data_IF_741244043040
#
_entry.id   IF_741244043040
#
_cell.length_a   1.000
_cell.length_b   1.000
_cell.length_c   1.000
_cell.angle_alpha   90.00
_cell.angle_beta   90.00
_cell.angle_gamma   90.00
#
_symmetry.space_group_name_H-M   'P 1'
#
loop_
_entity.id
_entity.type
_entity.pdbx_description
1 polymer ?
#
# COMPACT_ATOMS: atom_id res chain seq x y z
N UNK A 1 17.96 29.19 24.52
CA UNK A 1 18.11 27.99 23.61
C UNK A 1 17.83 27.90 22.73
N UNK A 2 18.07 27.72 21.50
CA UNK A 2 17.96 27.87 20.03
C UNK A 2 17.25 26.82 19.66
N UNK A 3 16.04 26.67 19.64
CA UNK A 3 14.30 25.83 19.40
C UNK A 3 15.36 24.88 17.84
N UNK A 4 15.53 25.86 16.70
CA UNK A 4 16.12 25.73 15.66
C UNK A 4 17.36 25.38 15.66
N UNK A 5 18.00 25.14 16.47
CA UNK A 5 19.72 24.14 16.85
C UNK A 5 19.21 22.83 17.28
N UNK A 6 18.41 22.70 17.95
CA UNK A 6 17.93 21.02 18.82
C UNK A 6 17.10 20.65 17.38
N UNK A 7 16.21 21.17 16.97
CA UNK A 7 15.47 20.50 15.87
C UNK A 7 16.76 20.06 14.76
N UNK A 8 17.16 20.86 14.19
CA UNK A 8 18.30 20.47 13.16
C UNK A 8 19.08 19.29 13.60
N UNK A 9 19.38 18.88 14.94
CA UNK A 9 20.49 18.31 15.43
C UNK A 9 19.43 16.48 15.46
N UNK A 10 17.89 16.53 16.06
CA UNK A 10 17.36 15.59 16.18
C UNK A 10 16.76 15.21 14.53
N UNK A 11 16.36 16.25 13.25
CA UNK A 11 16.22 15.71 12.47
C UNK A 11 16.92 15.19 11.80
N UNK A 12 18.59 15.82 11.53
CA UNK A 12 19.39 15.07 10.70
C UNK A 12 20.30 14.27 11.08
N UNK A 13 19.90 13.31 12.46
CA UNK A 13 20.21 12.34 13.10
C UNK A 13 19.24 11.26 12.50
N UNK A 14 18.28 11.24 12.56
CA UNK A 14 17.22 10.25 11.69
C UNK A 14 16.90 10.49 10.67
N UNK A 15 17.54 9.58 9.57
CA UNK A 15 17.81 9.34 8.31
C UNK A 15 16.10 8.94 7.96
N UNK A 16 15.66 7.83 8.82
CA UNK A 16 13.88 7.29 8.46
C UNK A 16 13.01 8.36 8.45
N UNK A 17 13.25 9.73 9.98
CA UNK A 17 12.29 10.35 9.94
C UNK A 17 11.96 11.42 8.17
N UNK A 18 13.47 11.69 8.31
CA UNK A 18 13.44 12.75 6.41
C UNK A 18 13.11 12.35 5.74
N UNK A 19 13.51 10.91 5.39
CA UNK A 19 12.56 9.93 4.23
C UNK A 19 11.15 10.03 4.85
N UNK A 20 10.58 9.60 5.72
CA UNK A 20 9.14 9.78 5.84
C UNK A 20 8.52 11.02 5.41
N UNK A 21 8.92 12.07 6.12
CA UNK A 21 8.76 13.26 5.68
C UNK A 21 9.05 13.88 3.93
N UNK A 22 9.90 13.33 3.78
CA UNK A 22 9.84 13.81 1.94
C UNK A 22 9.16 13.29 1.12
N UNK A 23 8.64 11.68 1.32
CA UNK A 23 7.69 11.06 0.90
C UNK A 23 5.99 11.99 1.33
N UNK A 24 5.86 12.55 2.17
CA UNK A 24 4.87 13.61 2.76
C UNK A 24 4.84 14.70 1.79
N UNK A 25 5.86 15.04 1.78
CA UNK A 25 5.93 16.42 1.07
C UNK A 25 6.04 15.72 -0.38
N UNK A 26 6.29 15.29 -1.16
CA UNK A 26 6.26 14.78 -2.53
C UNK A 26 4.74 14.10 -2.45
N UNK A 27 4.00 13.51 -1.76
CA UNK A 27 2.58 13.24 -2.06
C UNK A 27 1.77 14.90 -2.19
N UNK A 28 2.05 15.53 -1.11
CA UNK A 28 1.21 16.47 -1.12
C UNK A 28 1.53 17.51 -2.32
N UNK A 29 2.88 17.64 -2.85
CA UNK A 29 2.93 18.49 -4.14
C UNK A 29 2.30 17.61 -5.18
N UNK A 30 2.83 16.51 -5.33
CA UNK A 30 2.29 15.35 -6.70
C UNK A 30 0.97 15.27 -7.05
N UNK A 31 -0.34 15.62 -5.75
CA UNK A 31 -1.46 15.21 -5.71
C UNK A 31 -2.47 16.32 -6.86
N UNK A 32 -1.85 17.70 -6.38
CA UNK A 32 -2.66 18.28 -7.31
C UNK A 32 -1.92 18.90 -8.44
N UNK A 33 -0.48 18.14 -8.83
CA UNK A 33 -0.38 18.38 -10.17
C UNK A 33 -0.90 17.21 -10.69
N UNK A 34 -0.95 15.91 -10.53
CA UNK A 34 -1.90 14.55 -11.01
C UNK A 34 -3.07 15.08 -11.65
N UNK A 35 -3.92 15.69 -10.66
CA UNK A 35 -5.74 15.93 -11.04
C UNK A 35 -5.29 17.10 -11.91
N UNK A 36 -4.49 18.09 -11.74
CA UNK A 36 -4.84 19.22 -13.07
C UNK A 36 -4.39 18.18 -14.54
N UNK A 37 -2.93 17.47 -14.60
CA UNK A 37 -2.74 16.95 -16.14
C UNK A 37 -3.95 16.11 -16.10
N UNK A 38 -4.65 15.37 -15.31
CA UNK A 38 -5.76 14.39 -15.49
C UNK A 38 -6.60 15.27 -16.36
N UNK A 39 -6.68 16.34 -15.77
CA UNK A 39 -8.23 16.82 -15.91
C UNK A 39 -7.97 17.65 -17.60
N UNK A 40 -6.48 18.25 -17.66
CA UNK A 40 -6.20 18.60 -19.45
C UNK A 40 -6.04 17.51 -20.71
N UNK A 41 -5.35 16.17 -20.16
CA UNK A 41 -4.66 15.24 -21.09
C UNK A 41 -5.31 14.00 -20.92
N UNK A 42 -6.36 13.89 -20.49
CA UNK A 42 -7.67 13.08 -20.15
C UNK A 42 -9.09 13.31 -20.94
N UNK A 43 -9.42 12.54 -22.00
CA UNK A 43 -11.19 12.63 -21.89
C UNK A 43 -12.05 12.25 -20.91
N UNK A 44 -12.93 13.22 -20.81
CA UNK A 44 -13.82 12.81 -19.37
C UNK A 44 -13.99 11.43 -19.27
N UNK A 45 -14.63 10.49 -20.42
CA UNK A 45 -14.74 8.93 -20.14
C UNK A 45 -13.29 8.57 -19.40
N UNK A 46 -12.24 8.68 -20.48
CA UNK A 46 -10.84 7.90 -19.25
C UNK A 46 -10.58 8.81 -17.87
N UNK A 47 -11.11 9.91 -18.02
CA UNK A 47 -10.98 10.23 -16.15
C UNK A 47 -12.16 9.36 -15.66
N UNK A 48 -12.78 9.43 -16.22
CA UNK A 48 -13.96 8.12 -15.34
C UNK A 48 -13.31 6.91 -14.87
N UNK A 49 -12.87 6.41 -15.95
CA UNK A 49 -11.88 4.99 -15.62
C UNK A 49 -11.08 5.39 -14.70
N UNK A 50 -10.18 6.30 -14.78
CA UNK A 50 -9.02 6.72 -13.39
C UNK A 50 -9.67 7.07 -12.35
N UNK A 51 -10.97 7.78 -11.97
CA UNK A 51 -11.57 7.64 -10.86
C UNK A 51 -12.04 6.32 -10.20
N UNK A 52 -12.08 5.47 -11.39
CA UNK A 52 -13.26 4.28 -10.81
C UNK A 52 -11.59 3.55 -10.32
N UNK A 53 -10.95 3.16 -10.66
CA UNK A 53 -9.36 2.64 -10.07
C UNK A 53 -9.02 3.25 -8.86
N UNK A 54 -9.08 4.36 -8.64
CA UNK A 54 -8.38 5.06 -7.76
C UNK A 54 -9.70 4.83 -6.38
N UNK A 55 -11.15 4.75 -6.91
CA UNK A 55 -11.75 4.35 -6.16
C UNK A 55 -11.94 2.91 -4.85
N UNK A 56 -11.51 1.62 -6.32
CA UNK A 56 -10.97 0.31 -6.08
C UNK A 56 -9.58 0.87 -5.26
N UNK A 57 -8.69 1.61 -5.36
CA UNK A 57 -7.27 1.04 -4.85
C UNK A 57 -8.02 1.59 -3.21
N UNK A 58 -8.90 2.57 -3.14
CA UNK A 58 -9.61 3.12 -2.04
C UNK A 58 -9.76 2.32 -0.83
N UNK A 59 -10.40 1.30 -1.58
CA UNK A 59 -11.75 0.49 -0.62
C UNK A 59 -10.18 -1.02 -0.45
N UNK A 60 -9.39 -0.95 -0.87
CA UNK A 60 -7.99 -1.55 -0.14
C UNK A 60 -7.92 -1.42 1.20
N UNK A 61 -8.02 -0.06 1.46
CA UNK A 61 -7.75 0.80 2.99
C UNK A 61 -8.95 0.40 3.25
N UNK A 62 -10.15 0.40 3.25
CA UNK A 62 -11.01 -0.32 3.98
C UNK A 62 -11.26 -1.81 4.36
N UNK A 63 -10.67 -2.43 3.37
CA UNK A 63 -10.48 -3.90 3.76
C UNK A 63 -9.19 -4.34 4.74
N UNK A 64 -8.14 -3.20 4.81
CA UNK A 64 -7.28 -3.80 6.00
C UNK A 64 -7.87 -2.99 7.51
N UNK A 65 -8.67 -2.11 7.09
CA UNK A 65 -9.17 -1.32 8.81
C UNK A 65 -8.51 -1.65 9.56
N UNK A 66 -7.11 -1.04 9.24
CA UNK A 66 -5.91 -0.85 11.10
C UNK A 66 -5.79 -2.47 11.38
N UNK A 67 -5.57 -3.22 10.12
CA UNK A 67 -5.00 -4.64 10.37
C UNK A 67 -3.40 -4.45 10.21
N UNK A 68 -2.94 -4.00 9.87
CA UNK A 68 -1.43 -3.97 8.95
C UNK A 68 -0.96 -2.88 10.99
N UNK A 69 -2.12 -2.05 11.34
CA UNK A 69 -1.42 -1.59 12.60
C UNK A 69 -1.92 -2.26 13.53
N UNK A 70 -2.46 -3.24 13.75
CA UNK A 70 -2.30 -4.84 14.76
C UNK A 70 -1.47 -5.21 14.45
N UNK A 71 -0.96 -5.43 13.09
CA UNK A 71 0.16 -6.37 13.06
C UNK A 71 1.77 -5.96 13.72
N UNK A 72 1.67 -4.75 13.49
CA UNK A 72 2.67 -4.23 14.02
C UNK A 72 3.14 -3.78 15.61
N UNK A 73 1.83 -3.80 15.90
CA UNK A 73 1.95 -3.54 17.69
C UNK A 73 2.02 -4.69 18.05
N UNK A 74 1.25 -6.05 17.69
CA UNK A 74 1.64 -7.27 17.81
C UNK A 74 3.07 -7.74 17.60
N UNK A 75 4.04 -7.28 16.57
CA UNK A 75 5.37 -7.73 16.56
C UNK A 75 6.46 -6.90 17.05
N UNK A 76 5.88 -5.37 17.62
CA UNK A 76 6.49 -4.55 18.23
C UNK A 76 6.46 -4.98 19.73
N UNK A 77 5.43 -5.64 20.75
CA UNK A 77 5.23 -6.05 21.80
C UNK A 77 6.45 -7.39 22.28
N UNK A 78 6.29 -8.24 21.14
CA UNK A 78 7.30 -9.28 21.31
C UNK A 78 8.73 -8.97 21.03
N UNK A 79 9.28 -8.32 20.34
CA UNK A 79 10.44 -7.21 19.88
C UNK A 79 11.01 -6.96 21.12
N UNK A 80 10.68 -6.73 22.14
CA UNK A 80 10.90 -6.20 23.51
C UNK A 80 11.52 -7.85 23.95
N UNK A 81 11.16 -8.99 23.90
CA UNK A 81 11.36 -9.94 24.21
C UNK A 81 12.44 -10.54 23.35
N UNK A 82 12.68 -10.49 22.12
CA UNK A 82 14.07 -11.02 21.71
C UNK A 82 15.28 -9.40 20.93
N UNK A 83 16.01 -10.22 20.43
CA UNK A 83 16.82 -9.14 19.95
C UNK A 83 17.91 -10.05 18.72
N UNK A 84 17.76 -8.70 17.56
CA UNK A 84 18.92 -9.37 16.74
C UNK A 84 20.68 -9.60 17.54
N UNK A 85 20.97 -10.58 16.93
CA UNK A 85 22.60 -10.67 16.74
C UNK A 85 23.24 -11.77 15.73
N UNK A 86 23.78 -10.90 14.58
CA UNK A 86 24.24 -11.45 13.57
C UNK A 86 23.15 -12.04 12.24
N UNK A 87 22.27 -10.98 12.45
CA UNK A 87 21.32 -11.17 11.60
C UNK A 87 20.02 -12.40 11.73
N UNK A 88 20.20 -12.92 12.93
CA UNK A 88 19.22 -13.82 13.80
C UNK A 88 18.76 -13.52 14.56
N UNK A 89 17.54 -13.87 14.59
CA UNK A 89 16.66 -13.94 15.92
C UNK A 89 17.02 -14.22 17.52
N UNK A 90 17.55 -13.89 18.15
CA UNK A 90 17.69 -14.30 19.20
C UNK A 90 17.36 -14.44 20.49
N UNK A 91 16.36 -14.75 21.82
CA UNK A 91 15.58 -14.98 22.71
C UNK A 91 14.92 -15.61 23.52
N UNK A 92 13.63 -14.88 23.63
CA UNK A 92 12.64 -16.28 24.18
C UNK A 92 11.95 -17.48 23.35
N UNK A 93 12.06 -18.53 23.53
CA UNK A 93 11.42 -19.35 22.13
C UNK A 93 10.35 -18.95 22.25
N UNK A 94 9.09 -18.29 22.65
CA UNK A 94 8.10 -18.25 23.14
C UNK A 94 7.28 -16.48 22.04
N UNK A 95 8.46 -15.92 22.08
CA UNK A 95 8.52 -14.65 21.77
C UNK A 95 8.89 -14.50 19.98
N UNK A 96 9.62 -15.41 20.08
CA UNK A 96 10.36 -15.86 18.53
C UNK A 96 8.82 -16.46 17.93
N UNK A 97 8.47 -17.61 18.18
CA UNK A 97 6.90 -17.85 17.73
C UNK A 97 5.76 -16.98 17.41
N UNK A 98 5.37 -16.09 18.73
CA UNK A 98 4.33 -15.08 18.67
C UNK A 98 4.82 -14.16 16.99
N UNK A 99 5.96 -13.88 17.03
CA UNK A 99 6.20 -13.06 15.93
C UNK A 99 5.84 -13.72 14.40
N UNK A 100 6.48 -15.13 14.32
CA UNK A 100 6.34 -16.03 13.35
C UNK A 100 4.94 -16.36 12.90
N UNK A 101 4.42 -16.52 13.98
CA UNK A 101 2.91 -16.67 13.90
C UNK A 101 2.21 -15.87 13.56
N UNK A 102 2.55 -14.15 13.97
CA UNK A 102 1.60 -12.95 13.97
C UNK A 102 1.95 -12.82 12.26
N UNK A 103 2.95 -12.92 12.00
CA UNK A 103 3.95 -12.72 10.37
C UNK A 103 2.96 -13.49 9.01
N UNK A 104 3.09 -15.05 9.53
CA UNK A 104 2.37 -16.01 8.84
C UNK A 104 0.88 -15.78 8.80
N UNK A 105 -0.17 -14.92 9.71
CA UNK A 105 -1.56 -14.55 9.89
C UNK A 105 -1.35 -13.69 9.00
N UNK A 106 -0.59 -12.40 8.86
CA UNK A 106 -0.37 -11.23 8.11
C UNK A 106 -0.04 -11.73 6.39
N UNK A 107 0.24 -12.81 6.34
CA UNK A 107 1.03 -13.09 4.92
C UNK A 107 -0.26 -13.75 4.42
N UNK A 108 -1.25 -14.53 5.15
CA UNK A 108 -2.17 -15.21 4.75
C UNK A 108 -3.39 -14.16 4.22
N UNK A 109 -3.31 -13.23 5.27
CA UNK A 109 -4.27 -12.63 5.02
C UNK A 109 -4.54 -11.48 3.83
N UNK A 110 -3.40 -11.20 3.36
CA UNK A 110 -3.04 -10.61 2.15
C UNK A 110 -2.80 -11.19 1.32
N UNK A 111 -2.57 -12.42 1.04
CA UNK A 111 -2.44 -13.41 0.04
C UNK A 111 -4.03 -13.68 -0.23
N UNK A 112 -4.76 -13.81 0.90
CA UNK A 112 -6.58 -13.88 0.46
C UNK A 112 -7.02 -12.54 -0.07
N UNK A 113 -6.68 -11.74 0.25
CA UNK A 113 -6.79 -10.32 -0.50
C UNK A 113 -6.94 -9.99 -1.86
N UNK A 114 -5.51 -10.40 -2.44
CA UNK A 114 -4.76 -10.62 -3.57
C UNK A 114 -5.89 -11.23 -4.53
N UNK A 115 -5.91 -12.79 -4.08
CA UNK A 115 -6.68 -13.39 -4.10
C UNK A 115 -8.37 -13.18 -4.61
N UNK A 116 -8.90 -12.57 -3.57
CA UNK A 116 -10.27 -11.80 -4.10
C UNK A 116 -10.54 -10.59 -4.90
N UNK A 117 -9.09 -10.01 -4.86
CA UNK A 117 -9.43 -9.22 -5.78
C UNK A 117 -8.59 -9.81 -7.66
N UNK A 118 -8.31 -10.52 -7.60
CA UNK A 118 -8.15 -11.55 -8.85
C UNK A 118 -9.32 -12.59 -9.48
N UNK A 119 -9.87 -12.81 -8.40
CA UNK A 119 -11.28 -13.69 -8.74
C UNK A 119 -12.10 -12.89 -8.75
N UNK A 120 -12.08 -11.85 -8.22
CA UNK A 120 -14.01 -11.01 -8.11
C UNK A 120 -13.82 -9.42 -8.37
N UNK A 121 -12.70 -8.85 -8.48
CA UNK A 121 -12.27 -7.42 -8.17
C UNK A 121 -12.38 -7.05 -10.09
N UNK A 122 -11.50 -8.14 -10.31
CA UNK A 122 -11.15 -8.24 -11.66
C UNK A 122 -11.96 -7.84 -12.71
N UNK A 123 -12.69 -9.58 -12.58
CA UNK A 123 -13.81 -9.68 -13.86
C UNK A 123 -15.22 -8.82 -13.85
N UNK A 124 -15.39 -8.16 -12.43
CA UNK A 124 -16.59 -7.73 -12.04
C UNK A 124 -16.04 -6.14 -12.55
N UNK A 125 -14.78 -5.72 -12.61
CA UNK A 125 -14.10 -4.33 -13.40
C UNK A 125 -14.41 -4.55 -14.79
N UNK A 126 -14.18 -5.76 -15.10
CA UNK A 126 -14.80 -6.03 -17.01
C UNK A 126 -15.80 -5.83 -17.13
N UNK A 127 -16.75 -6.46 -16.43
CA UNK A 127 -18.09 -6.37 -16.56
C UNK A 127 -18.76 -4.99 -16.73
N UNK A 128 -18.47 -4.46 -15.65
CA UNK A 128 -19.27 -2.96 -15.60
C UNK A 128 -18.75 -1.95 -16.92
N UNK A 129 -17.11 -1.87 -17.27
CA UNK A 129 -16.46 -1.69 -18.06
C UNK A 129 -17.09 -1.64 -19.52
N UNK A 130 -17.14 -3.06 -19.55
CA UNK A 130 -17.68 -3.02 -20.99
C UNK A 130 -18.49 -2.34 -21.50
N UNK A 131 -19.84 -2.17 -20.69
CA UNK A 131 -21.43 -1.67 -21.04
C UNK A 131 -21.02 0.32 -21.23
N UNK A 132 -20.38 0.24 -20.61
CA UNK A 132 -19.70 1.89 -20.72
C UNK A 132 -18.55 2.50 -21.48
N UNK A 133 -18.18 1.38 -22.08
CA UNK A 133 -16.91 1.72 -23.03
C UNK A 133 -17.60 1.37 -24.44
N UNK A 134 -18.74 1.30 -25.03
CA UNK A 134 -19.23 1.05 -26.31
C UNK A 134 -18.95 2.33 -27.13
N UNK A 135 -18.16 3.35 -27.19
CA UNK A 135 -17.38 4.21 -27.78
C UNK A 135 -16.16 4.78 -27.58
N UNK A 136 -15.53 3.18 -26.90
CA UNK A 136 -13.97 3.34 -27.01
C UNK A 136 -13.00 2.43 -26.84
N UNK A 137 -12.11 2.39 -27.73
CA UNK A 137 -11.26 1.43 -28.07
C UNK A 137 -10.97 0.42 -26.83
N UNK A 138 -11.45 -0.98 -27.23
CA UNK A 138 -11.05 -2.16 -26.28
C UNK A 138 -9.31 -1.62 -25.56
N UNK A 139 -8.51 -1.26 -25.94
CA UNK A 139 -7.44 -1.25 -25.96
C UNK A 139 -7.12 0.03 -24.84
N UNK A 140 -7.94 1.07 -24.67
CA UNK A 140 -7.65 2.03 -24.34
C UNK A 140 -8.40 2.01 -22.96
N UNK A 141 -9.04 0.44 -22.35
CA UNK A 141 -9.58 0.29 -20.89
C UNK A 141 -9.35 -0.77 -20.56
N UNK A 142 -9.39 -1.84 -21.78
CA UNK A 142 -8.67 -3.45 -21.33
C UNK A 142 -7.80 -3.80 -20.43
N UNK A 143 -6.42 -2.92 -21.16
CA UNK A 143 -5.24 -3.13 -21.09
C UNK A 143 -4.63 -2.36 -20.02
N UNK A 144 -4.94 -1.09 -19.35
CA UNK A 144 -4.69 -0.27 -18.54
C UNK A 144 -5.51 -1.14 -17.34
N UNK A 145 -6.78 -1.30 -17.11
CA UNK A 145 -7.36 -2.43 -16.01
C UNK A 145 -6.47 -3.29 -15.86
N UNK A 146 -6.07 -4.56 -16.75
CA UNK A 146 -5.75 -5.88 -16.32
C UNK A 146 -4.01 -5.58 -15.67
N UNK A 147 -3.19 -4.39 -16.15
CA UNK A 147 -2.29 -4.06 -15.74
C UNK A 147 -2.43 -3.42 -14.47
N UNK A 148 -3.30 -2.24 -13.83
CA UNK A 148 -3.54 -1.93 -13.10
C UNK A 148 -3.59 -2.96 -11.55
N UNK A 149 -4.54 -4.05 -11.72
CA UNK A 149 -5.49 -5.27 -11.17
C UNK A 149 -3.92 -6.11 -10.92
N UNK A 150 -3.30 -6.16 -11.80
CA UNK A 150 -2.22 -7.20 -11.47
C UNK A 150 -1.38 -6.20 -10.65
N UNK A 151 -1.07 -5.11 -10.78
CA UNK A 151 0.12 -3.97 -10.29
C UNK A 151 -0.53 -4.38 -8.61
N UNK A 152 -1.87 -4.36 -8.57
CA UNK A 152 -2.36 -3.84 -7.35
C UNK A 152 -2.25 -4.95 -6.58
N UNK A 153 -2.65 -6.35 -7.29
CA UNK A 153 -2.51 -8.04 -6.11
C UNK A 153 -1.13 -8.09 -6.30
N UNK A 154 -0.21 -8.24 -7.39
CA UNK A 154 1.34 -7.99 -6.43
C UNK A 154 1.68 -7.04 -5.36
N UNK A 155 1.47 -5.46 -5.37
CA UNK A 155 1.26 -4.72 -4.58
C UNK A 155 1.04 -5.43 -2.78
N UNK A 156 -0.36 -5.83 -2.55
CA UNK A 156 -1.10 -6.62 -1.82
C UNK A 156 -0.39 -7.78 -1.27
N UNK A 157 0.57 -8.79 -1.78
CA UNK A 157 1.40 -9.80 -1.57
C UNK A 157 2.36 -9.56 -1.28
N UNK A 158 3.09 -8.30 -1.32
CA UNK A 158 4.74 -7.73 -0.77
C UNK A 158 4.09 -6.97 0.45
N UNK A 159 3.45 -6.66 0.29
CA UNK A 159 2.31 -6.08 1.65
C UNK A 159 3.01 -6.22 2.89
N UNK A 160 3.02 -7.36 3.32
CA UNK A 160 3.36 -7.92 4.84
C UNK A 160 4.95 -7.73 4.56
N UNK A 161 5.74 -7.76 3.07
CA UNK A 161 7.05 -7.85 3.14
C UNK A 161 8.04 -6.35 3.88
N UNK A 162 7.29 -5.52 3.82
CA UNK A 162 7.36 -4.17 4.24
C UNK A 162 7.27 -3.77 5.63
N UNK A 163 6.47 -4.79 6.30
CA UNK A 163 6.74 -4.93 7.85
C UNK A 163 8.68 -5.11 8.77
N UNK A 164 9.20 -5.63 7.87
CA UNK A 164 10.34 -6.21 8.38
C UNK A 164 11.66 -5.54 7.30
#
# INVERSE_FOLDING_TARGET
MNILGVLKTYFLQDKVIMYSMLGTVWRILFAPVSLYLISIKLTPELQGFYYLFFSIAGLQQIAEVGFSHTLIQGISYEMNKVWFNNKRLEGCSDGIGNIVETMRLGFFWYMLLALLCMLIVYPIGIFIMKDDAINIVSSEWFFPWSVFISFFSLNLLLYPVNFF
#
